data_IF_144719826668
#
_entry.id   IF_144719826668
#
_cell.length_a   1.000
_cell.length_b   1.000
_cell.length_c   1.000
_cell.angle_alpha   90.00
_cell.angle_beta   90.00
_cell.angle_gamma   90.00
#
_symmetry.space_group_name_H-M   'P 1'
#
loop_
_entity.id
_entity.type
_entity.pdbx_description
1 polymer ?
#
# COMPACT_ATOMS: atom_id res chain seq x y z
N UNK A 1 -45.28 65.07 70.17
CA UNK A 1 -46.68 64.63 70.58
C UNK A 1 -47.55 64.10 69.70
N UNK A 2 -48.47 62.82 70.17
CA UNK A 2 -49.38 61.75 70.13
C UNK A 2 -48.82 60.77 68.61
N UNK A 3 -48.45 59.55 69.16
CA UNK A 3 -48.76 58.65 68.71
C UNK A 3 -50.12 58.36 68.11
N UNK A 4 -50.39 56.89 66.98
CA UNK A 4 -51.06 56.04 67.22
C UNK A 4 -51.26 55.46 65.47
N UNK A 5 -51.58 54.27 66.14
CA UNK A 5 -50.98 52.52 65.56
C UNK A 5 -52.16 52.49 64.15
N UNK A 6 -51.81 52.14 63.37
CA UNK A 6 -53.04 50.88 62.62
C UNK A 6 -52.65 49.95 61.63
N UNK A 7 -53.09 48.86 61.38
CA UNK A 7 -52.32 47.70 61.06
C UNK A 7 -52.72 47.55 59.22
N UNK A 8 -51.82 46.94 58.72
CA UNK A 8 -52.05 45.97 57.73
C UNK A 8 -52.72 46.28 56.33
N UNK A 9 -52.24 46.20 55.53
CA UNK A 9 -52.67 45.01 53.93
C UNK A 9 -51.98 45.33 53.36
N UNK A 10 -51.17 43.95 52.38
CA UNK A 10 -50.62 43.81 51.18
C UNK A 10 -51.86 44.14 50.03
N UNK A 11 -50.81 44.69 48.78
CA UNK A 11 -51.71 44.68 47.45
C UNK A 11 -50.52 44.90 46.51
N UNK A 12 -49.81 44.50 46.01
CA UNK A 12 -48.79 44.16 45.05
C UNK A 12 -49.59 44.92 43.54
N UNK A 13 -49.36 45.98 42.98
CA UNK A 13 -49.47 46.10 41.57
C UNK A 13 -48.53 46.53 40.89
N UNK A 14 -47.77 45.69 39.69
CA UNK A 14 -47.00 45.42 38.71
C UNK A 14 -46.51 46.44 37.96
N UNK A 15 -45.44 46.98 37.95
CA UNK A 15 -45.03 48.35 36.54
C UNK A 15 -44.06 47.63 35.89
N UNK A 16 -44.26 46.81 34.78
CA UNK A 16 -43.62 46.33 33.92
C UNK A 16 -42.34 47.13 33.05
N UNK A 17 -40.83 47.13 33.51
CA UNK A 17 -39.86 47.99 32.73
C UNK A 17 -39.29 46.35 32.20
N UNK A 18 -39.11 46.46 30.66
CA UNK A 18 -38.46 45.63 29.75
C UNK A 18 -36.94 45.41 29.80
N UNK A 19 -36.44 44.46 30.58
CA UNK A 19 -35.33 43.96 30.41
C UNK A 19 -34.57 43.59 29.18
N UNK A 20 -33.46 43.65 28.83
CA UNK A 20 -32.94 43.15 27.46
C UNK A 20 -32.73 41.20 27.48
N UNK A 21 -33.16 41.16 26.55
CA UNK A 21 -33.59 39.30 25.85
C UNK A 21 -32.31 38.79 26.50
N UNK A 22 -31.73 38.11 27.21
CA UNK A 22 -31.02 37.07 27.21
C UNK A 22 -31.50 36.09 25.82
N UNK A 23 -30.20 36.27 25.01
CA UNK A 23 -30.00 35.97 24.13
C UNK A 23 -30.07 34.34 24.78
N UNK A 24 -30.96 33.09 24.51
CA UNK A 24 -31.09 31.72 24.54
C UNK A 24 -29.70 31.52 23.92
N UNK A 25 -29.11 30.99 24.53
CA UNK A 25 -27.74 30.29 24.11
C UNK A 25 -28.55 28.73 24.16
N UNK A 26 -28.39 28.88 22.69
CA UNK A 26 -29.07 27.38 22.07
C UNK A 26 -28.38 26.35 22.81
N UNK A 27 -28.85 25.42 23.90
CA UNK A 27 -28.08 24.25 23.76
C UNK A 27 -28.38 23.86 22.95
N UNK A 28 -27.42 23.44 22.36
CA UNK A 28 -26.90 22.22 21.09
C UNK A 28 -26.75 20.97 21.82
N UNK A 29 -27.82 20.33 21.69
CA UNK A 29 -27.94 19.13 21.98
C UNK A 29 -27.13 18.47 21.16
N UNK A 30 -26.14 17.53 21.70
CA UNK A 30 -25.18 16.83 21.22
C UNK A 30 -25.45 15.98 20.21
N UNK A 31 -26.19 15.68 19.30
CA UNK A 31 -26.25 14.93 18.12
C UNK A 31 -25.12 14.02 17.38
N UNK A 32 -24.43 13.21 18.52
CA UNK A 32 -23.38 12.25 18.05
C UNK A 32 -24.13 10.80 17.81
N UNK A 33 -24.57 10.38 17.08
CA UNK A 33 -25.38 9.54 16.81
C UNK A 33 -24.16 8.36 16.64
N UNK A 34 -23.86 7.25 17.28
CA UNK A 34 -23.53 6.15 16.86
C UNK A 34 -24.06 5.04 15.69
N UNK A 35 -23.52 4.91 14.59
CA UNK A 35 -24.42 4.19 13.42
C UNK A 35 -23.09 2.74 13.57
N UNK A 36 -24.10 1.94 12.67
CA UNK A 36 -23.41 0.28 12.54
C UNK A 36 -22.67 0.32 11.10
N UNK A 37 -21.47 -0.45 11.52
CA UNK A 37 -20.83 -0.87 10.35
C UNK A 37 -20.95 -0.96 8.87
N UNK A 38 -22.46 -1.00 8.23
CA UNK A 38 -22.76 -1.46 7.26
C UNK A 38 -23.16 -0.20 6.72
N UNK A 39 -23.50 0.78 7.46
CA UNK A 39 -23.56 2.25 7.06
C UNK A 39 -22.44 3.00 6.68
N UNK A 40 -21.09 2.58 6.90
CA UNK A 40 -19.72 3.42 6.26
C UNK A 40 -19.91 3.78 4.71
N UNK A 41 -20.46 3.05 3.96
CA UNK A 41 -20.42 3.16 2.56
C UNK A 41 -21.79 4.97 1.98
N UNK A 42 -23.03 4.75 3.34
CA UNK A 42 -23.27 5.84 3.00
C UNK A 42 -22.82 6.88 3.64
N UNK A 43 -22.26 7.25 4.97
CA UNK A 43 -21.75 8.09 5.45
C UNK A 43 -20.33 8.41 4.75
N UNK A 44 -19.23 7.77 4.31
CA UNK A 44 -18.48 8.39 3.80
C UNK A 44 -19.05 9.22 2.66
N UNK A 45 -19.81 8.58 1.70
CA UNK A 45 -20.68 9.17 0.44
C UNK A 45 -21.55 10.50 0.76
N UNK A 46 -21.75 10.80 1.93
CA UNK A 46 -22.76 11.44 2.30
C UNK A 46 -22.30 13.25 2.04
N UNK A 47 -22.55 13.90 1.51
CA UNK A 47 -22.33 15.39 1.28
C UNK A 47 -21.97 16.26 1.74
N UNK A 48 -22.42 15.98 3.69
CA UNK A 48 -22.21 16.79 4.10
C UNK A 48 -21.17 16.61 4.98
N UNK A 49 -20.09 15.21 4.57
CA UNK A 49 -19.07 14.82 5.30
C UNK A 49 -17.86 15.30 4.66
N UNK A 50 -17.71 16.67 5.13
CA UNK A 50 -16.35 17.44 4.88
C UNK A 50 -15.33 16.82 5.60
N UNK A 51 -15.26 16.46 6.77
CA UNK A 51 -14.05 15.90 7.00
C UNK A 51 -14.34 14.33 7.92
N UNK A 52 -12.86 13.26 7.76
CA UNK A 52 -13.09 12.16 7.86
C UNK A 52 -11.94 11.19 8.50
N UNK A 53 -12.05 10.62 9.64
CA UNK A 53 -11.17 10.01 10.12
C UNK A 53 -11.60 8.55 10.41
N UNK A 54 -10.88 7.42 9.42
CA UNK A 54 -10.59 5.99 9.39
C UNK A 54 -9.45 5.26 9.96
N UNK A 55 -9.48 4.27 10.95
CA UNK A 55 -8.83 3.08 11.02
C UNK A 55 -8.89 1.89 10.81
N UNK A 56 -8.04 1.50 9.96
CA UNK A 56 -8.34 0.13 9.81
C UNK A 56 -8.45 -0.65 11.07
N UNK A 57 -8.92 -2.10 10.99
CA UNK A 57 -8.68 -2.96 11.81
C UNK A 57 -7.78 -4.77 10.96
N UNK A 58 -8.63 -4.35 10.14
CA UNK A 58 -7.78 -5.47 8.98
C UNK A 58 -6.62 -4.88 8.45
N UNK A 59 -5.68 -6.22 8.78
CA UNK A 59 -4.48 -6.21 8.46
C UNK A 59 -4.32 -6.89 6.83
N UNK A 60 -4.93 -7.05 6.39
CA UNK A 60 -5.39 -7.34 4.70
C UNK A 60 -5.22 -6.20 3.82
N UNK A 61 -3.90 -6.88 3.23
CA UNK A 61 -3.16 -5.52 2.16
C UNK A 61 -4.93 -5.14 1.23
N UNK A 62 -5.51 -6.11 0.56
CA UNK A 62 -6.45 -5.85 -0.26
C UNK A 62 -7.31 -5.53 0.37
N UNK A 63 -8.11 -5.75 1.16
CA UNK A 63 -8.67 -4.94 1.95
C UNK A 63 -8.78 -3.60 2.29
N UNK A 64 -7.54 -3.38 2.74
CA UNK A 64 -7.34 -2.04 2.81
C UNK A 64 -6.89 -1.10 1.83
N UNK A 65 -6.09 -1.74 0.54
CA UNK A 65 -6.34 -0.87 -0.65
C UNK A 65 -7.82 -0.54 -1.36
N UNK A 66 -8.27 -1.08 -1.12
CA UNK A 66 -9.67 -1.48 -1.80
C UNK A 66 -10.86 -0.13 -1.06
N UNK A 67 -10.38 -0.19 0.05
CA UNK A 67 -11.31 0.84 0.91
C UNK A 67 -10.70 2.16 0.69
N UNK A 68 -8.92 2.21 0.85
CA UNK A 68 -8.73 3.29 0.57
C UNK A 68 -8.89 3.57 -1.17
N UNK A 69 -9.02 3.04 -1.73
CA UNK A 69 -9.64 3.37 -3.46
C UNK A 69 -11.35 3.48 -3.36
N UNK A 70 -12.34 3.34 -2.53
CA UNK A 70 -13.61 3.19 -2.27
C UNK A 70 -13.44 4.72 -1.89
N UNK A 71 -12.80 5.03 -0.16
CA UNK A 71 -13.02 6.41 -0.53
C UNK A 71 -12.54 7.26 -1.67
N UNK A 72 -11.34 7.04 -1.95
CA UNK A 72 -11.08 8.15 -3.21
C UNK A 72 -11.79 8.35 -4.03
N UNK A 73 -12.57 7.32 -4.59
CA UNK A 73 -14.07 7.44 -5.75
C UNK A 73 -15.01 7.94 -4.90
N UNK A 74 -15.69 7.16 -3.99
CA UNK A 74 -17.15 7.85 -3.54
C UNK A 74 -17.54 9.32 -2.58
N UNK A 75 -16.17 9.40 -1.67
CA UNK A 75 -16.20 10.67 -1.40
C UNK A 75 -16.76 11.94 -1.98
N UNK A 76 -17.20 12.98 -1.14
CA UNK A 76 -17.18 14.29 -1.48
C UNK A 76 -16.28 14.65 -2.15
N UNK A 77 -16.02 15.42 -3.25
CA UNK A 77 -15.23 16.19 -4.01
C UNK A 77 -14.15 17.54 -2.90
N UNK A 78 -14.67 18.20 -2.23
CA UNK A 78 -14.09 18.91 -1.24
C UNK A 78 -14.28 18.13 0.32
N UNK A 79 -14.15 17.38 0.23
CA UNK A 79 -14.09 16.32 1.77
C UNK A 79 -12.47 15.98 1.94
N UNK A 80 -11.65 16.23 2.96
CA UNK A 80 -10.37 15.63 3.38
C UNK A 80 -10.62 14.56 4.55
N UNK A 81 -9.68 13.42 4.24
CA UNK A 81 -9.89 12.05 4.91
C UNK A 81 -8.79 11.63 4.83
N UNK A 82 -8.44 11.41 6.60
CA UNK A 82 -7.36 10.66 6.91
C UNK A 82 -7.60 9.15 7.29
N UNK A 83 -7.03 8.01 6.36
CA UNK A 83 -7.68 6.48 6.33
C UNK A 83 -5.79 6.10 6.58
N UNK A 84 -6.01 5.39 8.10
CA UNK A 84 -4.85 4.90 8.79
C UNK A 84 -4.86 3.79 8.48
N UNK A 85 -3.79 2.40 8.12
CA UNK A 85 -3.94 0.74 8.19
C UNK A 85 -2.56 0.55 8.72
N UNK A 86 -2.44 -1.14 8.80
CA UNK A 86 -1.06 -1.47 9.72
C UNK A 86 -1.44 -2.92 8.53
N UNK A 87 -0.65 -3.59 7.94
CA UNK A 87 -1.27 -4.83 7.21
C UNK A 87 -0.21 -5.88 7.26
N UNK A 88 -0.29 -7.12 7.35
CA UNK A 88 0.10 -8.47 7.55
C UNK A 88 1.61 -7.96 6.49
N UNK A 89 2.26 -8.83 6.93
CA UNK A 89 4.05 -9.12 6.25
C UNK A 89 3.67 -9.05 4.38
N UNK A 90 3.68 -7.96 3.46
CA UNK A 90 3.69 -7.92 2.15
C UNK A 90 4.71 -7.15 1.56
N UNK A 91 4.84 -7.13 -0.36
CA UNK A 91 5.22 -6.65 -0.78
C UNK A 91 4.30 -6.06 -1.73
N UNK A 92 4.49 -4.41 -1.73
CA UNK A 92 3.33 -3.77 -2.66
C UNK A 92 4.46 -3.16 -3.73
N UNK A 93 3.72 -3.35 -4.71
CA UNK A 93 4.39 -2.41 -5.92
C UNK A 93 3.75 -1.94 -6.60
N UNK A 94 4.40 -0.49 -7.13
CA UNK A 94 3.41 0.43 -7.89
C UNK A 94 2.97 -0.06 -8.91
N UNK A 95 1.92 1.01 -9.43
CA UNK A 95 0.60 0.25 -10.65
C UNK A 95 1.78 0.01 -12.01
N UNK A 96 2.90 1.08 -12.48
CA UNK A 96 3.26 0.58 -13.61
C UNK A 96 4.97 0.32 -13.01
N UNK A 97 5.09 -0.80 -12.55
CA UNK A 97 6.13 -1.67 -11.75
C UNK A 97 6.49 -3.31 -12.76
N UNK A 98 7.57 -3.45 -12.42
CA UNK A 98 8.00 -5.00 -13.15
C UNK A 98 8.26 -6.13 -12.16
N UNK A 99 7.09 -6.73 -11.45
CA UNK A 99 7.25 -7.98 -10.49
C UNK A 99 8.29 -8.70 -10.09
N UNK A 100 8.95 -8.98 -11.27
CA UNK A 100 10.15 -9.68 -11.84
C UNK A 100 11.41 -8.71 -11.16
N UNK A 101 11.41 -7.67 -12.26
CA UNK A 101 12.74 -6.98 -11.35
C UNK A 101 12.21 -6.38 -10.04
N UNK A 102 11.41 -5.83 -9.56
CA UNK A 102 11.57 -4.88 -8.33
C UNK A 102 11.45 -6.36 -6.83
N UNK A 103 11.00 -7.04 -7.26
CA UNK A 103 10.50 -8.59 -6.06
C UNK A 103 11.46 -9.87 -5.93
N UNK A 104 11.90 -10.39 -4.85
CA UNK A 104 11.88 -11.87 -4.31
C UNK A 104 10.73 -12.60 -4.85
N UNK A 105 9.88 -12.55 -5.81
CA UNK A 105 8.54 -13.67 -5.63
C UNK A 105 8.78 -15.06 -5.17
N UNK A 106 10.16 -15.68 -5.13
CA UNK A 106 10.12 -16.92 -4.13
C UNK A 106 10.13 -17.12 -2.78
N UNK A 107 10.16 -15.97 -2.27
CA UNK A 107 9.81 -16.11 -0.61
C UNK A 107 8.44 -15.41 -0.30
N UNK A 108 7.67 -15.02 -1.37
CA UNK A 108 6.41 -14.42 -1.22
C UNK A 108 5.30 -15.72 -1.35
N UNK A 109 4.12 -15.54 -0.56
CA UNK A 109 3.02 -15.98 -1.23
C UNK A 109 3.04 -16.38 -2.35
N UNK A 110 2.92 -17.99 -3.41
CA UNK A 110 2.67 -18.56 -4.87
C UNK A 110 1.45 -18.22 -5.00
N UNK A 111 0.34 -17.33 -5.27
CA UNK A 111 -0.73 -17.39 -5.63
C UNK A 111 -0.78 -17.69 -7.18
N UNK A 112 0.33 -18.31 -8.01
CA UNK A 112 0.10 -18.81 -9.38
C UNK A 112 -0.18 -19.85 -9.30
N UNK A 113 0.41 -20.41 -8.25
CA UNK A 113 0.39 -21.95 -8.13
C UNK A 113 -1.38 -22.45 -7.77
N UNK A 114 -1.76 -21.78 -7.11
CA UNK A 114 -3.23 -22.60 -6.55
C UNK A 114 -4.24 -22.77 -7.22
N UNK A 115 -4.20 -22.39 -8.61
CA UNK A 115 -5.09 -21.83 -9.87
C UNK A 115 -5.95 -23.42 -9.63
N UNK A 116 -5.14 -24.56 -9.55
CA UNK A 116 -5.70 -25.88 -9.71
C UNK A 116 -6.85 -26.40 -8.52
N UNK A 117 -6.19 -25.98 -7.37
CA UNK A 117 -6.79 -26.76 -6.12
C UNK A 117 -7.49 -26.23 -5.23
N UNK A 118 -8.53 -24.78 -5.64
CA UNK A 118 -9.28 -24.02 -5.33
C UNK A 118 -9.18 -23.85 -3.90
N UNK A 119 -8.52 -22.55 -3.20
CA UNK A 119 -9.15 -21.84 -2.17
C UNK A 119 -7.66 -21.97 -1.13
N UNK A 120 -6.73 -22.18 -1.34
CA UNK A 120 -6.43 -21.19 -0.35
C UNK A 120 -6.78 -19.75 0.50
N UNK A 121 -7.11 -19.69 1.34
CA UNK A 121 -7.23 -18.36 1.83
C UNK A 121 -6.38 -17.46 2.68
N UNK A 122 -6.32 -16.44 1.36
CA UNK A 122 -5.22 -15.03 1.77
C UNK A 122 -5.25 -15.11 3.08
N UNK A 123 -6.20 -15.61 4.11
CA UNK A 123 -6.42 -15.41 5.36
C UNK A 123 -5.37 -16.23 6.43
N UNK A 124 -4.68 -17.46 5.71
CA UNK A 124 -4.41 -18.51 6.37
C UNK A 124 -2.92 -18.61 6.18
N UNK A 125 -2.36 -18.14 5.37
CA UNK A 125 -0.65 -17.86 5.02
C UNK A 125 -0.12 -17.15 5.80
N UNK A 126 0.99 -17.44 6.47
CA UNK A 126 1.99 -16.68 6.87
C UNK A 126 3.18 -16.05 6.40
N UNK A 127 3.50 -16.58 4.83
CA UNK A 127 3.88 -16.28 4.16
C UNK A 127 3.86 -14.78 3.34
N UNK A 128 4.91 -13.72 3.03
CA UNK A 128 4.08 -12.15 2.94
C UNK A 128 4.03 -12.43 1.72
N UNK A 129 2.80 -11.58 1.41
CA UNK A 129 1.62 -11.51 -0.01
C UNK A 129 2.84 -10.44 -1.27
N UNK A 130 2.25 -10.92 -2.15
CA UNK A 130 2.73 -10.02 -3.14
C UNK A 130 1.57 -9.08 -3.60
N UNK A 131 1.07 -7.79 -3.93
CA UNK A 131 0.59 -6.92 -4.06
C UNK A 131 0.53 -5.94 -5.14
N UNK A 132 -0.14 -5.49 -6.15
CA UNK A 132 0.19 -4.44 -6.68
C UNK A 132 -0.84 -2.94 -6.49
N UNK A 133 -0.36 -2.50 -6.30
CA UNK A 133 -1.44 -1.01 -5.89
C UNK A 133 -1.84 -0.42 -7.67
N UNK A 134 -2.96 0.50 -6.99
CA UNK A 134 -3.54 1.54 -8.01
C UNK A 134 -2.43 2.96 -8.43
N UNK A 135 -1.69 3.48 -7.05
CA UNK A 135 -0.76 4.51 -7.32
C UNK A 135 0.83 4.21 -7.66
N UNK A 136 1.34 5.19 -8.11
CA UNK A 136 2.57 4.61 -8.58
C UNK A 136 3.65 4.81 -7.57
N UNK A 137 4.85 4.77 -8.10
CA UNK A 137 5.81 4.64 -6.78
C UNK A 137 6.30 3.55 -7.14
N UNK A 138 7.69 3.50 -5.95
CA UNK A 138 8.38 1.68 -6.06
C UNK A 138 8.10 1.59 -5.12
N UNK A 139 8.69 -0.35 -5.05
CA UNK A 139 8.08 -1.18 -3.99
C UNK A 139 8.28 -0.99 -3.08
N UNK A 140 7.73 -1.47 -1.48
CA UNK A 140 7.58 -1.15 -0.34
C UNK A 140 7.55 -3.11 0.09
N UNK A 141 8.01 -2.92 1.04
CA UNK A 141 7.77 -3.81 1.85
C UNK A 141 6.59 -3.56 3.33
N UNK A 142 5.85 -4.14 3.65
CA UNK A 142 4.96 -3.63 5.35
C UNK A 142 4.97 -5.29 5.79
N UNK A 143 5.11 -4.55 7.19
CA UNK A 143 4.46 -5.30 8.47
C UNK A 143 3.75 -4.97 9.67
N UNK A 144 3.43 -5.57 10.39
CA UNK A 144 3.16 -4.68 12.03
C UNK A 144 3.63 -3.35 12.51
N UNK A 145 4.68 -3.53 12.04
CA UNK A 145 5.86 -2.46 12.55
C UNK A 145 5.75 -1.54 11.66
N UNK A 146 4.90 -1.56 10.52
CA UNK A 146 4.66 -0.38 9.51
C UNK A 146 3.29 0.26 9.19
N UNK A 147 3.03 1.11 10.10
CA UNK A 147 2.15 2.45 9.70
C UNK A 147 1.81 2.81 8.14
N UNK A 148 0.53 2.67 7.35
CA UNK A 148 0.22 3.29 6.60
C UNK A 148 -0.77 4.52 6.90
N UNK A 149 -0.46 5.51 6.06
CA UNK A 149 -1.40 6.96 6.25
C UNK A 149 -1.76 7.01 4.19
N UNK A 150 -3.41 7.32 4.37
CA UNK A 150 -3.47 7.76 3.09
C UNK A 150 -4.12 9.50 3.31
N UNK A 151 -3.93 10.19 2.77
CA UNK A 151 -4.61 11.84 3.06
C UNK A 151 -5.25 11.45 1.78
N UNK A 152 -6.45 12.18 1.60
CA UNK A 152 -7.58 12.18 0.01
C UNK A 152 -7.77 13.64 0.67
N UNK A 153 -7.69 14.52 -0.43
CA UNK A 153 -8.24 15.74 -0.27
C UNK A 153 -8.59 16.46 -1.51
N UNK A 154 -9.15 17.51 -1.88
CA UNK A 154 -9.19 18.35 -3.13
C UNK A 154 -8.41 18.28 -4.00
N UNK A 155 -7.88 18.41 -4.85
CA UNK A 155 -6.98 18.43 -5.90
C UNK A 155 -6.08 20.03 -5.86
N UNK A 156 -7.61 20.81 -6.17
CA UNK A 156 -6.43 22.51 -5.46
C UNK A 156 -5.81 22.56 -4.78
N UNK A 157 -6.02 22.63 -3.50
CA UNK A 157 -5.22 22.50 -2.60
C UNK A 157 -4.29 21.51 -2.13
N UNK A 158 -4.09 20.29 -2.68
CA UNK A 158 -2.94 19.41 -2.77
C UNK A 158 -1.58 19.65 -3.31
N UNK A 159 -0.84 19.27 -2.29
CA UNK A 159 0.81 19.54 -2.68
C UNK A 159 1.55 18.39 -1.96
N UNK A 160 2.51 18.02 -2.66
CA UNK A 160 3.54 16.56 -2.53
C UNK A 160 3.79 16.29 -0.75
N UNK A 161 4.04 17.58 -0.26
CA UNK A 161 4.73 17.63 0.82
C UNK A 161 3.87 17.75 1.84
N UNK A 162 2.59 18.35 1.50
CA UNK A 162 2.16 18.73 2.95
C UNK A 162 0.95 17.76 3.82
N UNK A 163 0.76 16.62 3.21
CA UNK A 163 0.64 15.43 4.35
C UNK A 163 2.16 14.91 5.22
N UNK A 164 2.80 14.58 3.90
CA UNK A 164 4.33 14.17 5.03
C UNK A 164 4.86 15.28 5.80
N UNK A 165 4.57 16.42 5.85
CA UNK A 165 5.07 17.04 6.76
C UNK A 165 4.27 17.52 7.94
N UNK A 166 2.71 17.15 7.24
CA UNK A 166 2.00 16.67 8.46
C UNK A 166 2.32 15.39 9.71
N UNK A 167 2.45 14.79 8.95
CA UNK A 167 3.34 13.31 9.74
C UNK A 167 4.58 13.94 10.23
N UNK A 168 5.98 14.21 10.12
CA UNK A 168 6.85 14.92 10.01
C UNK A 168 6.33 15.40 11.84
N UNK A 169 5.76 16.38 12.11
CA UNK A 169 5.21 16.98 13.01
C UNK A 169 4.90 16.56 14.24
N UNK A 170 3.52 15.30 13.73
CA UNK A 170 3.23 13.95 14.65
C UNK A 170 4.26 13.54 15.04
N UNK A 171 5.49 13.14 14.09
CA UNK A 171 6.41 12.47 14.81
C UNK A 171 7.70 13.19 15.83
N UNK A 172 7.54 14.57 15.62
CA UNK A 172 8.15 15.48 16.82
C UNK A 172 7.60 15.26 17.81
N UNK A 173 5.87 15.31 17.27
CA UNK A 173 5.20 15.63 19.31
C UNK A 173 5.71 14.03 19.99
N UNK A 174 5.69 13.15 19.45
CA UNK A 174 6.50 11.64 19.75
C UNK A 174 8.25 11.68 20.28
N UNK A 175 8.39 12.96 19.89
CA UNK A 175 10.20 12.92 20.13
C UNK A 175 11.10 12.96 19.03
N UNK A 176 10.68 11.73 17.95
CA UNK A 176 11.55 12.04 16.64
C UNK A 176 11.88 13.15 16.14
N UNK A 177 11.90 13.88 16.57
CA UNK A 177 12.66 15.45 16.46
C UNK A 177 13.68 15.74 14.76
N UNK A 178 14.64 14.88 14.84
CA UNK A 178 15.81 14.83 13.50
C UNK A 178 15.19 14.69 12.31
N UNK A 179 13.16 14.34 12.10
CA UNK A 179 12.60 13.68 11.21
C UNK A 179 12.41 14.85 10.42
N UNK A 180 12.90 14.82 8.93
CA UNK A 180 12.25 15.73 7.49
C UNK A 180 12.00 15.44 6.42
N UNK A 181 11.12 16.19 5.46
CA UNK A 181 10.68 15.71 4.31
C UNK A 181 12.09 16.29 3.13
N UNK A 182 12.70 15.32 2.67
CA UNK A 182 13.28 15.26 1.39
C UNK A 182 12.61 15.94 0.18
N UNK A 183 13.73 16.20 -0.87
CA UNK A 183 13.38 16.83 -2.18
C UNK A 183 12.06 15.73 -2.53
N UNK A 184 12.45 14.31 -2.66
CA UNK A 184 11.68 13.48 -3.27
C UNK A 184 10.33 12.88 -2.22
N UNK A 185 10.09 13.93 -1.45
CA UNK A 185 8.70 13.81 -0.64
C UNK A 185 8.76 12.36 0.04
N UNK A 186 9.71 11.72 0.31
CA UNK A 186 10.22 11.01 1.56
C UNK A 186 10.41 11.43 2.95
N UNK A 187 10.43 11.11 4.25
CA UNK A 187 10.24 11.41 5.70
C UNK A 187 11.82 10.50 5.92
N UNK A 188 12.73 11.48 6.30
CA UNK A 188 14.32 10.90 6.32
C UNK A 188 14.16 11.25 8.09
N UNK A 189 15.35 10.42 8.82
CA UNK A 189 15.37 10.55 10.00
C UNK A 189 17.26 10.58 9.80
N UNK A 190 17.67 11.53 10.31
CA UNK A 190 18.92 11.59 10.79
C UNK A 190 19.45 10.86 11.99
N UNK A 191 20.28 10.04 12.66
CA UNK A 191 20.73 9.00 13.65
C UNK A 191 22.09 9.73 14.33
N UNK A 192 22.74 10.17 13.69
CA UNK A 192 23.62 10.96 14.34
C UNK A 192 23.68 12.27 14.60
N UNK A 193 24.42 13.03 15.34
CA UNK A 193 24.88 14.41 14.88
C UNK A 193 26.09 14.65 14.03
N UNK A 194 26.78 13.63 13.64
CA UNK A 194 28.06 13.45 12.53
C UNK A 194 28.10 12.69 11.11
N UNK A 195 28.26 13.06 9.73
CA UNK A 195 28.45 13.00 8.74
C UNK A 195 27.56 11.79 8.20
N UNK A 196 26.80 11.06 9.12
CA UNK A 196 26.05 9.58 8.83
C UNK A 196 24.40 10.33 7.85
N UNK A 197 24.26 9.59 6.27
CA UNK A 197 23.68 9.88 5.50
C UNK A 197 22.31 9.83 5.96
N UNK A 198 20.93 10.73 6.07
CA UNK A 198 19.85 10.49 6.53
C UNK A 198 19.06 9.16 5.86
N UNK A 199 18.36 8.70 7.26
CA UNK A 199 17.84 7.22 6.65
C UNK A 199 16.29 7.30 6.32
N UNK A 200 16.19 6.90 5.29
CA UNK A 200 14.56 6.89 5.06
C UNK A 200 14.09 6.09 6.08
N UNK A 201 12.36 6.80 6.68
CA UNK A 201 11.40 6.18 7.10
C UNK A 201 9.83 6.00 6.81
N UNK A 202 9.81 6.94 5.69
CA UNK A 202 8.38 7.12 5.42
C UNK A 202 8.95 6.94 3.78
N UNK A 203 8.31 6.59 2.95
CA UNK A 203 7.99 6.55 1.35
C UNK A 203 6.39 7.39 0.83
N UNK A 204 6.77 7.92 0.36
CA UNK A 204 5.37 8.30 -0.52
C UNK A 204 5.31 8.14 -1.72
N UNK A 205 3.44 8.00 -1.96
CA UNK A 205 2.84 7.79 -3.58
C UNK A 205 1.74 8.60 -3.78
N UNK A 206 1.63 8.59 -4.79
CA UNK A 206 0.25 9.61 -5.43
C UNK A 206 -0.70 9.44 -6.17
N UNK A 207 -2.24 9.41 -6.29
CA UNK A 207 -3.13 9.24 -7.37
C UNK A 207 -3.80 10.44 -7.62
N UNK A 208 -3.79 10.95 -8.36
CA UNK A 208 -4.88 12.31 -8.77
C UNK A 208 -5.80 11.79 -9.49
N UNK A 209 -7.26 12.01 -9.33
CA UNK A 209 -8.23 12.35 -10.03
C UNK A 209 -8.51 13.50 -10.50
N UNK A 210 -9.87 13.59 -11.76
CA UNK A 210 -10.00 14.46 -11.92
C UNK A 210 -10.59 15.84 -10.84
N UNK A 211 -11.12 15.53 -9.50
CA UNK A 211 -11.71 16.21 -8.91
C UNK A 211 -10.51 15.97 -7.07
N UNK A 212 -10.04 15.14 -7.06
CA UNK A 212 -9.10 14.39 -5.80
C UNK A 212 -7.77 14.17 -5.81
N UNK A 213 -7.19 14.39 -4.77
CA UNK A 213 -5.78 14.03 -5.16
C UNK A 213 -6.00 13.04 -3.55
N UNK A 214 -5.19 11.67 -3.67
CA UNK A 214 -4.80 10.99 -2.57
C UNK A 214 -3.14 11.05 -2.56
N UNK A 215 -2.26 11.17 -1.26
CA UNK A 215 -1.64 10.89 -1.34
C UNK A 215 -1.53 9.46 -0.06
N UNK A 216 -0.39 8.97 -0.41
CA UNK A 216 -0.47 7.87 1.05
C UNK A 216 1.43 7.52 0.69
N UNK A 217 1.30 7.10 2.30
CA UNK A 217 2.93 6.32 2.85
C UNK A 217 2.88 5.69 3.76
N UNK A 218 4.16 4.89 3.69
CA UNK A 218 5.12 3.96 4.26
C UNK A 218 5.48 5.03 5.72
N UNK A 219 5.15 4.19 6.89
CA UNK A 219 5.93 4.61 7.79
C UNK A 219 6.44 3.35 9.13
N UNK A 220 7.90 3.52 8.49
CA UNK A 220 8.50 2.19 9.55
C UNK A 220 8.71 2.79 10.90
N UNK A 221 7.76 2.30 11.68
CA UNK A 221 7.86 2.44 12.95
C UNK A 221 8.87 1.67 14.01
N UNK A 222 8.49 0.36 13.63
CA UNK A 222 9.18 -0.71 14.40
C UNK A 222 8.73 -1.94 13.53
N UNK A 223 9.55 -2.08 12.73
CA UNK A 223 9.62 -3.11 11.92
C UNK A 223 10.43 -4.19 12.52
N UNK A 224 10.07 -5.54 12.61
CA UNK A 224 11.23 -6.47 13.30
C UNK A 224 11.57 -6.62 11.83
N UNK A 225 11.55 -6.71 10.53
CA UNK A 225 11.99 -7.38 9.15
C UNK A 225 12.58 -6.35 8.60
N UNK A 226 13.32 -4.85 9.17
CA UNK A 226 14.12 -3.32 9.08
C UNK A 226 15.27 -4.47 8.40
N UNK A 227 16.20 -5.78 8.86
CA UNK A 227 17.30 -5.60 8.55
C UNK A 227 17.17 -6.60 7.22
N UNK A 228 16.16 -7.44 7.25
CA UNK A 228 15.48 -8.31 6.12
C UNK A 228 14.57 -7.50 5.04
N UNK A 229 14.10 -6.93 4.89
CA UNK A 229 13.83 -6.34 3.90
C UNK A 229 14.03 -6.30 2.47
N UNK A 230 15.40 -6.69 2.50
CA UNK A 230 16.31 -6.92 1.14
C UNK A 230 15.82 -7.85 0.69
N UNK A 231 15.26 -9.17 1.81
CA UNK A 231 15.56 -10.72 1.00
C UNK A 231 14.11 -10.50 0.23
N UNK A 232 13.13 -9.56 0.71
CA UNK A 232 12.05 -9.80 -0.54
C UNK A 232 12.06 -8.68 -1.57
N UNK A 233 12.81 -7.80 -1.38
CA UNK A 233 12.79 -6.94 -2.43
C UNK A 233 14.00 -6.47 -3.53
N UNK A 234 14.90 -7.61 -3.21
CA UNK A 234 16.01 -8.25 -4.60
C UNK A 234 15.50 -9.55 -5.41
N UNK A 235 15.03 -8.86 -6.70
CA UNK A 235 14.58 -9.96 -7.54
C UNK A 235 16.57 -10.75 -8.01
N UNK A 236 16.17 -12.32 -8.16
CA UNK A 236 17.33 -12.98 -8.79
C UNK A 236 17.05 -12.91 -10.16
N UNK A 237 16.32 -12.43 -11.09
CA UNK A 237 16.75 -11.67 -12.22
C UNK A 237 17.17 -10.62 -12.52
N UNK A 238 17.18 -9.74 -11.97
CA UNK A 238 17.34 -8.34 -11.98
C UNK A 238 18.38 -8.13 -12.91
N UNK A 239 19.57 -8.76 -12.85
CA UNK A 239 20.52 -8.87 -13.52
C UNK A 239 20.52 -9.65 -14.90
N UNK A 240 19.41 -10.44 -15.53
CA UNK A 240 18.91 -10.68 -16.80
C UNK A 240 17.73 -9.83 -17.24
N UNK A 241 17.26 -8.63 -16.29
CA UNK A 241 16.02 -7.99 -17.00
C UNK A 241 16.49 -6.23 -17.50
N UNK A 242 15.69 -6.31 -18.62
CA UNK A 242 15.65 -4.98 -18.93
C UNK A 242 13.95 -4.51 -19.01
N UNK A 243 13.60 -3.67 -18.35
CA UNK A 243 12.48 -3.15 -18.47
C UNK A 243 12.09 -2.33 -18.77
N UNK A 244 11.09 -1.85 -18.79
CA UNK A 244 10.37 -0.46 -19.28
C UNK A 244 9.58 -0.26 -18.16
N UNK A 245 9.25 1.08 -17.54
CA UNK A 245 7.97 1.30 -16.43
C UNK A 245 8.67 2.10 -15.40
N UNK A 246 8.37 2.42 -14.25
CA UNK A 246 8.59 2.45 -12.86
C UNK A 246 9.95 1.34 -12.20
N UNK A 247 11.25 1.69 -11.86
CA UNK A 247 12.38 1.14 -11.21
C UNK A 247 12.10 1.95 -10.05
N UNK A 248 12.22 1.16 -8.66
CA UNK A 248 12.84 1.48 -7.26
C UNK A 248 13.72 2.30 -6.85
N UNK A 249 13.93 3.27 -6.47
CA UNK A 249 15.14 4.23 -6.07
C UNK A 249 14.91 3.56 -4.52
N UNK A 250 16.22 3.00 -4.16
CA UNK A 250 16.99 2.10 -3.23
C UNK A 250 17.18 3.24 -2.11
N UNK A 251 17.20 2.73 -0.68
CA UNK A 251 17.52 3.67 0.02
C UNK A 251 18.07 3.20 1.31
N UNK A 252 18.92 3.38 2.12
CA UNK A 252 19.12 3.29 3.37
C UNK A 252 17.62 3.62 4.13
N UNK A 253 17.73 2.24 5.00
CA UNK A 253 16.06 2.45 5.79
C UNK A 253 16.25 2.81 7.39
N UNK A 254 15.37 3.01 8.71
CA UNK A 254 15.70 3.36 9.63
C UNK A 254 14.10 3.05 10.34
N UNK A 255 14.20 2.40 11.63
CA UNK A 255 12.39 2.65 12.40
C UNK A 255 12.93 3.78 13.37
N UNK A 256 11.63 4.75 13.31
CA UNK A 256 11.37 5.64 13.97
C UNK A 256 11.57 5.16 15.51
N UNK A 257 11.47 3.74 15.89
CA UNK A 257 11.38 3.69 17.69
C UNK A 257 13.34 3.66 17.34
N UNK A 258 14.15 3.41 16.76
CA UNK A 258 15.44 3.52 17.27
C UNK A 258 15.78 4.95 18.04
N UNK A 259 15.38 5.65 17.84
CA UNK A 259 15.42 7.27 18.51
C UNK A 259 15.41 7.18 19.96
N UNK A 260 14.45 6.19 20.35
CA UNK A 260 13.52 5.46 21.89
C UNK A 260 14.70 4.27 22.64
N UNK A 261 15.49 4.08 21.90
CA UNK A 261 16.72 2.74 22.04
C UNK A 261 16.61 2.74 23.83
N UNK A 262 17.19 4.09 24.44
CA UNK A 262 17.72 4.42 25.25
C UNK A 262 17.08 4.79 26.43
N UNK A 263 15.87 5.34 25.47
CA UNK A 263 14.18 5.94 26.00
C UNK A 263 13.87 5.04 27.44
N UNK A 264 13.17 5.49 28.62
CA UNK A 264 12.63 4.93 30.00
C UNK A 264 11.53 4.70 29.61
N UNK A 265 10.43 5.28 28.89
CA UNK A 265 8.95 4.65 28.37
C UNK A 265 9.21 4.24 27.04
N UNK A 266 8.23 2.81 26.51
CA UNK A 266 8.42 2.44 25.58
C UNK A 266 7.74 3.34 24.63
N UNK A 267 8.35 3.17 22.70
CA UNK A 267 7.80 3.54 22.26
C UNK A 267 6.31 2.94 21.37
N UNK A 268 5.25 3.58 21.70
CA UNK A 268 3.76 3.26 20.94
C UNK A 268 3.41 4.04 19.66
N UNK A 269 3.33 2.77 18.85
CA UNK A 269 2.58 3.29 17.60
C UNK A 269 1.34 3.86 17.34
N UNK A 270 0.43 3.32 18.66
CA UNK A 270 -0.71 4.38 18.89
C UNK A 270 -0.19 5.96 19.23
N UNK A 271 0.62 6.01 19.72
CA UNK A 271 0.89 7.65 19.91
C UNK A 271 1.13 8.62 18.94
N UNK A 272 1.47 7.21 17.98
CA UNK A 272 2.03 8.20 16.33
C UNK A 272 1.27 8.30 15.75
N UNK A 273 -0.28 7.58 15.87
CA UNK A 273 -1.40 7.43 14.86
C UNK A 273 -2.22 8.23 16.01
N UNK A 274 -2.16 8.84 17.06
CA UNK A 274 -3.05 9.90 17.72
C UNK A 274 -2.79 11.49 17.41
N UNK A 275 -1.22 10.82 17.13
CA UNK A 275 -0.45 12.53 16.75
C UNK A 275 -0.61 12.90 15.31
N UNK A 276 -0.70 11.75 14.35
CA UNK A 276 -1.00 12.19 13.17
C UNK A 276 -2.41 12.98 13.18
N UNK A 277 -3.30 11.62 13.72
CA UNK A 277 -4.96 12.03 13.47
C UNK A 277 -5.71 13.61 14.18
N UNK A 278 -4.46 14.09 15.38
CA UNK A 278 -4.69 15.11 15.94
C UNK A 278 -3.77 16.33 14.74
N UNK A 279 -2.65 16.08 14.19
CA UNK A 279 -1.86 17.26 13.01
C UNK A 279 -3.09 17.76 11.67
N UNK A 280 -3.56 15.89 11.59
CA UNK A 280 -4.28 15.90 10.51
C UNK A 280 -5.81 17.05 11.02
N UNK A 281 -6.35 17.04 12.49
CA UNK A 281 -7.39 17.89 12.17
C UNK A 281 -7.13 19.56 12.35
N UNK A 282 -6.02 19.34 13.09
CA UNK A 282 -5.34 20.99 12.93
C UNK A 282 -4.84 21.78 11.72
N UNK A 283 -4.48 21.19 10.87
CA UNK A 283 -4.38 21.09 9.54
C UNK A 283 -5.61 21.35 8.62
N UNK A 284 -6.40 20.55 8.84
CA UNK A 284 -8.25 20.55 8.44
C UNK A 284 -9.11 21.49 9.12
N UNK A 285 -8.70 21.59 10.52
CA UNK A 285 -9.70 22.27 11.27
C UNK A 285 -10.99 21.58 11.56
N UNK A 286 -10.63 20.25 11.69
CA UNK A 286 -11.72 18.86 12.15
C UNK A 286 -12.64 19.23 13.47
N UNK A 287 -13.66 19.16 13.27
CA UNK A 287 -14.24 19.08 14.80
C UNK A 287 -13.57 18.36 15.86
N UNK A 288 -13.17 18.89 17.17
CA UNK A 288 -12.70 17.72 17.96
C UNK A 288 -13.37 16.89 18.79
N UNK A 289 -14.61 16.99 18.39
CA UNK A 289 -15.29 15.62 19.25
C UNK A 289 -14.98 14.60 17.91
N UNK A 290 -14.62 14.25 17.02
CA UNK A 290 -14.56 13.70 15.68
C UNK A 290 -13.49 13.17 16.20
N UNK A 291 -12.36 14.09 16.38
CA UNK A 291 -10.55 13.36 17.01
C UNK A 291 -10.88 12.60 18.16
N UNK A 292 -11.38 13.20 18.79
CA UNK A 292 -11.79 12.23 20.47
C UNK A 292 -12.44 11.11 19.83
N UNK A 293 -13.37 10.74 19.41
CA UNK A 293 -13.97 9.81 18.76
C UNK A 293 -13.34 8.84 17.92
N UNK A 294 -12.55 9.19 16.78
CA UNK A 294 -11.49 8.75 15.69
C UNK A 294 -10.52 8.03 16.84
N UNK A 295 -9.74 8.93 17.76
CA UNK A 295 -8.88 8.24 18.82
C UNK A 295 -8.91 7.07 19.74
N UNK A 296 -10.48 6.88 19.64
CA UNK A 296 -11.41 6.26 20.77
C UNK A 296 -11.80 4.43 20.21
N UNK A 297 -11.96 4.72 18.27
CA UNK A 297 -12.42 3.80 17.59
C UNK A 297 -11.66 2.29 17.55
N UNK A 298 -10.72 2.26 18.04
CA UNK A 298 -9.85 0.97 17.88
C UNK A 298 -9.83 0.14 19.00
N UNK A 299 -11.20 0.84 20.42
CA UNK A 299 -10.55 0.39 21.17
C UNK A 299 -12.14 -0.15 21.48
N UNK A 300 -13.04 -0.19 20.89
CA UNK A 300 -14.52 -0.47 20.29
C UNK A 300 -14.51 -0.94 19.24
N UNK A 301 -15.69 -1.70 19.39
CA UNK A 301 -16.01 -3.15 18.14
C UNK A 301 -16.15 -1.79 16.78
N UNK A 302 -16.27 -2.27 15.37
CA UNK A 302 -16.63 -1.08 13.95
C UNK A 302 -17.71 -0.64 14.55
N UNK A 303 -17.88 0.56 15.06
CA UNK A 303 -18.40 1.81 15.82
C UNK A 303 -18.35 2.80 14.48
N UNK A 304 -19.44 3.17 13.79
CA UNK A 304 -19.02 4.31 13.41
C UNK A 304 -19.43 5.67 14.01
N UNK A 305 -19.09 7.12 13.86
CA UNK A 305 -20.11 8.41 14.49
C UNK A 305 -19.83 8.89 13.40
N UNK A 306 -21.20 10.10 13.36
CA UNK A 306 -20.63 10.79 12.39
C UNK A 306 -21.45 11.79 13.56
N UNK A 307 -21.00 13.49 12.73
CA UNK A 307 -21.84 14.76 12.79
C UNK A 307 -22.54 15.45 12.02
N UNK A 308 -22.81 16.69 12.17
CA UNK A 308 -22.94 17.02 11.06
C UNK A 308 -21.95 17.23 9.47
N UNK A 309 -20.99 17.75 9.79
CA UNK A 309 -19.61 17.86 8.80
C UNK A 309 -18.90 16.93 8.96
N UNK A 310 -18.93 15.99 9.57
CA UNK A 310 -17.30 14.84 10.13
C UNK A 310 -18.22 12.99 10.03
N UNK A 311 -17.49 12.47 9.61
CA UNK A 311 -17.41 10.82 9.90
C UNK A 311 -15.97 10.67 10.52
N UNK A 312 -16.58 9.24 11.50
CA UNK A 312 -14.91 8.78 11.87
C UNK A 312 -15.41 7.07 12.61
N UNK A 313 -14.39 6.43 12.76
CA UNK A 313 -14.74 5.31 12.92
C UNK A 313 -13.34 3.72 12.23
N UNK A 314 -13.80 3.13 12.98
CA UNK A 314 -13.24 1.83 12.72
C UNK A 314 -13.97 0.88 11.39
N UNK A 315 -13.11 0.45 10.30
CA UNK A 315 -13.53 0.12 9.52
C UNK A 315 -12.35 -1.45 9.27
N UNK A 316 -12.89 -2.56 8.44
CA UNK A 316 -12.29 -3.66 8.12
C UNK A 316 -12.35 -4.63 7.24
N UNK A 317 -12.23 -6.01 7.64
CA UNK A 317 -12.92 -6.99 6.75
C UNK A 317 -14.79 -6.57 6.34
N UNK A 318 -15.50 -6.54 7.38
CA UNK A 318 -16.87 -5.84 7.24
C UNK A 318 -17.39 -5.22 6.15
N UNK A 319 -16.54 -4.12 6.29
CA UNK A 319 -16.91 -3.24 5.22
C UNK A 319 -16.46 -4.08 3.86
N UNK A 320 -15.01 -4.53 4.08
CA UNK A 320 -14.25 -5.39 2.65
C UNK A 320 -15.15 -6.06 2.06
N UNK A 321 -15.68 -7.37 2.55
CA UNK A 321 -16.54 -8.45 2.28
C UNK A 321 -18.29 -7.93 1.88
N UNK A 322 -18.70 -7.40 3.14
CA UNK A 322 -20.42 -6.74 2.63
C UNK A 322 -20.46 -5.81 1.78
N UNK A 323 -19.62 -4.64 1.67
CA UNK A 323 -19.80 -3.72 0.66
C UNK A 323 -19.51 -4.32 -0.86
N UNK A 324 -20.10 -4.54 -1.84
CA UNK A 324 -19.90 -5.09 -2.81
C UNK A 324 -18.85 -4.01 -3.98
N UNK A 325 -19.28 -3.16 -3.94
CA UNK A 325 -17.98 -2.24 -4.91
C UNK A 325 -16.38 -2.31 -3.77
N UNK A 326 -15.97 -2.21 -2.56
CA UNK A 326 -15.26 -2.56 -1.97
C UNK A 326 -14.47 -4.09 -2.27
N UNK A 327 -15.47 -5.01 -2.30
CA UNK A 327 -15.51 -6.19 -2.71
C UNK A 327 -15.10 -6.56 -3.90
N UNK A 328 -15.28 -5.99 -4.95
CA UNK A 328 -14.84 -5.97 -6.40
C UNK A 328 -14.03 -5.53 -6.12
N UNK A 329 -13.62 -4.63 -5.89
CA UNK A 329 -11.91 -3.76 -5.52
C UNK A 329 -10.96 -5.22 -5.14
N UNK A 330 -11.02 -5.99 -4.09
CA UNK A 330 -10.49 -6.81 -3.60
C UNK A 330 -10.54 -8.12 -4.52
N UNK A 331 -11.24 -8.50 -5.40
CA UNK A 331 -11.43 -9.46 -6.44
C UNK A 331 -10.45 -8.91 -7.62
N UNK A 332 -10.80 -7.45 -7.73
CA UNK A 332 -9.91 -6.87 -8.95
C UNK A 332 -8.07 -7.20 -8.48
N UNK A 333 -7.99 -6.66 -7.29
CA UNK A 333 -6.62 -6.98 -6.55
C UNK A 333 -5.90 -7.99 -6.34
N UNK A 334 -6.69 -8.86 -5.91
CA UNK A 334 -6.06 -10.94 -5.93
C UNK A 334 -6.15 -11.00 -7.16
N UNK A 335 -6.81 -10.70 -8.28
CA UNK A 335 -6.58 -11.49 -9.68
C UNK A 335 -5.20 -11.34 -9.97
N UNK A 336 -4.90 -12.66 -11.02
CA UNK A 336 -3.40 -12.60 -11.22
C UNK A 336 -3.50 -11.60 -12.45
N UNK A 337 -4.79 -11.04 -13.21
CA UNK A 337 -4.69 -10.32 -14.42
C UNK A 337 -4.14 -8.86 -13.96
N UNK A 338 -4.46 -8.22 -12.58
CA UNK A 338 -4.06 -7.07 -12.00
C UNK A 338 -2.33 -7.20 -11.95
N UNK A 339 -2.42 -8.29 -10.70
CA UNK A 339 -0.80 -8.44 -10.17
C UNK A 339 0.25 -8.48 -11.31
N UNK A 340 -0.17 -9.43 -12.21
CA UNK A 340 0.80 -9.53 -13.87
C UNK A 340 1.12 -8.96 -14.90
N UNK A 341 -0.57 -8.79 -15.71
CA UNK A 341 -0.77 -8.10 -16.76
C UNK A 341 -0.48 -6.36 -16.95
N UNK A 342 -0.46 -6.16 -15.52
CA UNK A 342 -0.24 -4.79 -15.97
C UNK A 342 0.88 -4.60 -15.70
N UNK A 343 1.69 -5.19 -15.64
CA UNK A 343 3.77 -5.18 -15.81
C UNK A 343 3.62 -4.29 -17.56
N UNK A 344 4.81 -3.45 -17.62
CA UNK A 344 5.20 -2.57 -18.72
C UNK A 344 6.35 -3.85 -19.64
N UNK A 345 6.21 -3.57 -21.26
CA UNK A 345 6.56 -3.88 -21.67
C UNK A 345 8.82 -4.40 -21.00
N UNK A 346 9.26 -5.70 -21.06
CA UNK A 346 10.38 -6.00 -20.51
C UNK A 346 10.83 -6.79 -21.74
N UNK A 347 12.30 -6.76 -21.52
CA UNK A 347 13.11 -8.40 -22.29
C UNK A 347 14.00 -8.95 -20.69
N UNK A 348 13.62 -10.19 -20.93
CA UNK A 348 14.80 -11.33 -19.86
C UNK A 348 15.92 -12.16 -20.90
N UNK A 349 17.17 -11.64 -20.70
CA UNK A 349 17.88 -12.74 -21.11
C UNK A 349 19.17 -12.88 -20.62
N UNK A 350 19.64 -14.09 -21.41
CA UNK A 350 21.01 -14.74 -20.61
C UNK A 350 22.31 -14.05 -21.52
N UNK A 351 22.14 -13.28 -22.61
CA UNK A 351 23.60 -12.81 -23.27
C UNK A 351 23.02 -11.03 -23.35
N UNK A 352 24.52 -10.32 -23.40
CA UNK A 352 23.82 -9.10 -24.15
C UNK A 352 22.89 -8.73 -25.42
N UNK A 353 22.34 -8.16 -25.30
CA UNK A 353 21.22 -7.80 -26.90
C UNK A 353 21.39 -6.67 -27.51
N UNK A 354 21.35 -5.84 -28.24
CA UNK A 354 21.69 -4.52 -28.89
C UNK A 354 21.00 -3.42 -27.78
N UNK A 355 19.72 -3.94 -27.32
CA UNK A 355 18.91 -3.50 -26.23
C UNK A 355 19.42 -2.75 -25.28
N UNK A 356 20.06 -4.16 -24.64
CA UNK A 356 20.66 -4.16 -23.32
C UNK A 356 22.03 -4.88 -22.94
N UNK A 357 22.76 -4.20 -23.93
CA UNK A 357 24.41 -4.52 -24.01
C UNK A 357 24.99 -5.11 -22.35
N UNK A 358 24.53 -5.13 -20.94
CA UNK A 358 25.34 -5.04 -20.30
C UNK A 358 25.86 -6.34 -20.17
N UNK A 359 26.64 -7.19 -19.48
CA UNK A 359 27.13 -8.61 -19.36
C UNK A 359 26.43 -9.27 -18.43
N UNK A 360 25.80 -10.15 -18.85
CA UNK A 360 25.25 -11.05 -17.94
C UNK A 360 25.88 -12.20 -16.82
N UNK A 361 25.45 -12.39 -15.82
CA UNK A 361 26.32 -13.75 -15.00
C UNK A 361 26.30 -14.95 -16.16
N UNK A 362 27.53 -15.54 -15.30
CA UNK A 362 27.36 -17.13 -16.06
C UNK A 362 26.71 -17.66 -15.60
N UNK A 363 26.20 -18.44 -16.88
CA UNK A 363 25.02 -19.96 -16.26
C UNK A 363 25.66 -20.76 -15.89
N UNK A 364 24.65 -21.59 -14.72
CA UNK A 364 25.07 -22.42 -14.09
C UNK A 364 25.79 -23.68 -15.15
N UNK A 365 27.16 -24.15 -14.54
CA UNK A 365 27.82 -25.29 -14.90
C UNK A 365 27.24 -26.33 -15.87
N UNK A 366 25.96 -26.58 -15.59
CA UNK A 366 25.28 -27.76 -16.04
C UNK A 366 24.38 -27.49 -16.93
N UNK A 367 24.28 -26.18 -17.27
CA UNK A 367 24.03 -25.55 -18.91
C UNK A 367 24.93 -25.71 -19.67
N UNK A 368 25.22 -26.11 -21.23
CA UNK A 368 25.93 -25.73 -21.90
C UNK A 368 26.13 -24.20 -22.14
N UNK A 369 27.58 -23.65 -22.10
CA UNK A 369 28.13 -22.54 -22.19
C UNK A 369 27.18 -21.72 -23.87
N UNK A 370 26.74 -22.42 -24.80
CA UNK A 370 25.87 -22.06 -25.81
C UNK A 370 24.45 -21.58 -25.39
N UNK A 371 24.50 -21.94 -24.42
CA UNK A 371 22.71 -21.12 -23.73
C UNK A 371 22.32 -20.11 -24.43
N UNK A 372 21.42 -20.14 -24.77
CA UNK A 372 20.87 -18.41 -25.15
C UNK A 372 19.45 -18.81 -24.54
N UNK A 373 18.82 -17.73 -23.95
CA UNK A 373 17.38 -17.23 -23.57
C UNK A 373 17.13 -16.01 -23.55
N UNK A 374 15.83 -15.94 -24.34
CA UNK A 374 15.85 -14.67 -24.75
C UNK A 374 14.42 -14.63 -24.33
N UNK A 375 13.31 -13.32 -23.95
CA UNK A 375 12.21 -13.46 -23.82
C UNK A 375 11.95 -11.71 -23.95
N UNK A 376 10.90 -11.80 -25.08
CA UNK A 376 10.38 -9.98 -24.70
C UNK A 376 8.79 -10.40 -24.17
N UNK A 377 8.98 -9.43 -23.66
CA UNK A 377 7.27 -9.71 -22.95
C UNK A 377 6.43 -7.80 -22.62
N UNK A 378 5.18 -8.46 -23.03
CA UNK A 378 3.99 -7.26 -23.14
C UNK A 378 2.68 -7.47 -22.07
N UNK A 379 2.68 -6.65 -21.22
CA UNK A 379 1.15 -6.97 -20.64
C UNK A 379 1.38 -8.58 -19.70
N UNK A 380 2.22 -9.06 -19.41
CA UNK A 380 2.69 -10.47 -18.62
C UNK A 380 2.53 -11.22 -19.89
N UNK A 381 2.62 -11.26 -21.30
CA UNK A 381 2.41 -12.40 -22.20
C UNK A 381 3.64 -12.38 -23.06
N UNK A 382 4.14 -13.20 -23.94
CA UNK A 382 5.60 -13.39 -24.13
C UNK A 382 5.14 -13.11 -25.79
N UNK A 383 5.95 -12.38 -26.46
CA UNK A 383 5.31 -11.45 -27.77
C UNK A 383 7.22 -12.65 -28.74
N UNK A 384 8.19 -12.56 -28.23
CA UNK A 384 9.02 -12.84 -28.68
C UNK A 384 9.68 -13.69 -27.67
N UNK A 385 10.61 -14.51 -28.39
CA UNK A 385 11.60 -16.32 -27.67
C UNK A 385 12.21 -16.44 -28.33
N UNK A 386 13.59 -16.55 -27.87
CA UNK A 386 14.58 -17.03 -28.95
C UNK A 386 15.75 -18.27 -27.63
N UNK A 387 15.14 -19.25 -27.22
CA UNK A 387 16.10 -20.17 -26.76
C UNK A 387 16.32 -21.37 -27.59
N UNK A 388 17.78 -21.50 -27.16
CA UNK A 388 18.62 -22.58 -27.69
C UNK A 388 19.84 -22.79 -26.90
N UNK A 389 20.20 -24.06 -26.91
CA UNK A 389 21.15 -24.77 -26.53
C UNK A 389 22.21 -25.07 -27.26
N UNK A 390 21.90 -25.60 -28.54
CA UNK A 390 23.65 -25.80 -29.12
C UNK A 390 24.41 -24.84 -29.44
N UNK A 391 25.62 -25.38 -29.79
CA UNK A 391 26.47 -24.37 -30.38
C UNK A 391 26.27 -24.80 -31.64
N UNK A 392 25.85 -25.14 -32.17
CA UNK A 392 25.45 -25.21 -33.86
C UNK A 392 24.35 -24.23 -34.57
N UNK A 393 24.82 -22.98 -35.21
CA UNK A 393 23.59 -21.93 -35.17
C UNK A 393 22.70 -22.78 -36.34
N UNK A 394 22.41 -23.57 -37.15
CA UNK A 394 21.64 -23.68 -37.94
C UNK A 394 20.49 -24.77 -36.79
N UNK A 395 20.77 -25.68 -35.93
CA UNK A 395 20.33 -26.46 -34.79
C UNK A 395 19.70 -25.53 -34.04
N UNK A 396 20.51 -24.40 -33.58
CA UNK A 396 20.15 -23.15 -32.44
C UNK A 396 18.97 -22.18 -33.15
N UNK A 397 18.95 -21.73 -34.20
CA UNK A 397 18.25 -21.38 -35.09
C UNK A 397 16.42 -21.77 -34.85
N UNK A 398 16.88 -23.68 -35.17
CA UNK A 398 15.45 -24.07 -35.56
C UNK A 398 14.92 -24.71 -34.17
N UNK A 399 15.29 -24.62 -33.16
CA UNK A 399 15.34 -24.58 -31.79
C UNK A 399 14.69 -23.58 -31.34
N UNK A 400 15.09 -22.55 -31.49
CA UNK A 400 14.34 -20.74 -31.32
C UNK A 400 13.40 -20.58 -31.79
N UNK A 401 12.89 -21.29 -33.43
CA UNK A 401 11.81 -21.06 -33.57
C UNK A 401 10.53 -21.87 -33.72
N UNK A 402 11.03 -23.18 -33.16
CA UNK A 402 10.15 -24.36 -32.48
C UNK A 402 9.66 -23.35 -30.96
N UNK A 403 10.36 -22.71 -29.96
CA UNK A 403 10.30 -22.57 -29.37
C UNK A 403 9.34 -20.97 -29.40
N UNK A 404 9.74 -20.21 -30.06
CA UNK A 404 8.90 -18.89 -30.37
C UNK A 404 7.34 -19.70 -30.67
N UNK A 405 7.07 -20.30 -31.71
CA UNK A 405 5.92 -21.03 -31.62
C UNK A 405 5.35 -21.56 -30.59
N UNK A 406 5.78 -22.04 -29.86
CA UNK A 406 5.30 -23.08 -28.76
C UNK A 406 5.23 -22.06 -27.22
N UNK A 407 5.58 -20.64 -27.49
CA UNK A 407 5.38 -19.52 -26.16
C UNK A 407 5.26 -18.73 -26.68
N UNK A 408 4.96 -18.06 -27.74
CA UNK A 408 4.05 -16.78 -27.88
C UNK A 408 2.65 -16.96 -27.99
N UNK A 409 2.37 -15.46 -26.95
CA UNK A 409 0.93 -15.40 -26.40
C UNK A 409 0.64 -16.11 -25.52
N UNK A 410 1.56 -16.78 -24.51
CA UNK A 410 1.45 -17.30 -23.70
C UNK A 410 1.66 -16.33 -22.54
N UNK A 411 1.00 -16.60 -20.98
CA UNK A 411 1.31 -15.49 -20.14
C UNK A 411 2.64 -15.75 -19.35
N UNK A 412 3.08 -15.37 -18.83
CA UNK A 412 4.46 -15.50 -18.20
C UNK A 412 3.93 -16.23 -16.65
N UNK A 413 3.57 -15.43 -16.05
CA UNK A 413 3.24 -16.15 -14.98
C UNK A 413 2.43 -17.32 -14.40
N UNK A 414 1.40 -17.98 -15.80
CA UNK A 414 0.90 -18.93 -15.63
C UNK A 414 1.79 -20.47 -16.55
N UNK A 415 3.33 -20.02 -17.15
CA UNK A 415 4.09 -20.78 -16.96
C UNK A 415 4.57 -21.28 -16.07
N UNK A 416 4.04 -22.60 -15.51
CA UNK A 416 4.58 -23.18 -14.08
C UNK A 416 5.87 -24.07 -14.99
N UNK A 417 7.00 -24.59 -13.75
CA UNK A 417 7.99 -25.44 -13.81
C UNK A 417 7.69 -26.39 -14.56
N UNK A 418 6.88 -27.48 -14.30
CA UNK A 418 5.90 -28.84 -15.11
C UNK A 418 6.08 -28.24 -16.22
N UNK A 419 5.19 -26.83 -16.97
CA UNK A 419 4.84 -26.40 -18.29
C UNK A 419 6.51 -26.10 -18.67
N UNK A 420 7.10 -25.62 -18.11
CA UNK A 420 8.52 -25.00 -18.77
C UNK A 420 9.55 -26.34 -19.39
N UNK A 421 9.14 -27.15 -18.25
CA UNK A 421 9.95 -28.35 -18.55
C UNK A 421 9.12 -29.43 -19.92
N UNK A 422 7.72 -29.55 -20.14
CA UNK A 422 6.83 -30.12 -20.98
C UNK A 422 7.28 -29.82 -22.22
N UNK A 423 7.16 -28.24 -22.21
CA UNK A 423 7.71 -27.68 -23.30
C UNK A 423 8.67 -28.00 -24.25
N UNK A 424 10.09 -27.49 -22.97
CA UNK A 424 11.17 -27.43 -22.89
C UNK A 424 11.26 -28.80 -24.07
N UNK A 425 11.38 -30.32 -23.23
CA UNK A 425 10.92 -31.70 -23.96
C UNK A 425 10.10 -31.87 -25.23
N UNK A 426 9.35 -31.33 -25.46
CA UNK A 426 8.92 -31.54 -26.74
C UNK A 426 9.50 -31.11 -28.07
N UNK A 427 10.16 -29.39 -27.36
CA UNK A 427 10.58 -28.94 -28.51
C UNK A 427 12.11 -28.93 -28.59
N UNK A 428 12.59 -29.79 -27.14
CA UNK A 428 14.17 -29.86 -27.82
C UNK A 428 14.71 -31.22 -27.33
N UNK A 429 13.80 -32.53 -27.07
CA UNK A 429 14.16 -33.62 -26.89
C UNK A 429 14.40 -34.67 -27.85
N UNK A 430 14.63 -34.40 -28.92
CA UNK A 430 15.21 -35.17 -29.93
C UNK A 430 16.60 -34.51 -30.19
N UNK A 431 16.82 -33.72 -30.06
CA UNK A 431 18.19 -33.36 -30.06
C UNK A 431 19.15 -33.00 -28.73
N UNK A 432 18.69 -32.89 -27.71
CA UNK A 432 19.49 -32.43 -26.44
C UNK A 432 18.84 -33.52 -25.47
N UNK A 433 19.97 -33.65 -24.46
CA UNK A 433 19.65 -34.55 -23.55
C UNK A 433 18.37 -33.92 -21.84
N UNK A 434 17.94 -35.07 -21.54
CA UNK A 434 17.05 -35.04 -20.59
C UNK A 434 17.57 -33.97 -19.50
N UNK A 435 18.77 -34.02 -19.07
CA UNK A 435 19.02 -33.25 -17.87
C UNK A 435 19.63 -31.93 -18.01
N UNK A 436 19.89 -31.82 -19.67
CA UNK A 436 19.73 -30.10 -19.83
C UNK A 436 19.14 -29.67 -19.94
N UNK A 437 17.54 -30.12 -20.43
CA UNK A 437 16.44 -30.15 -20.55
C UNK A 437 15.85 -29.04 -19.24
N UNK A 438 16.14 -30.21 -18.11
CA UNK A 438 15.63 -30.37 -17.07
C UNK A 438 16.17 -28.99 -16.31
N UNK A 439 17.26 -29.36 -16.35
CA UNK A 439 18.47 -28.03 -15.82
C UNK A 439 17.85 -26.52 -16.28
N UNK A 440 17.65 -26.57 -17.59
CA UNK A 440 17.30 -25.08 -18.46
C UNK A 440 16.03 -24.71 -17.80
N UNK A 441 14.63 -25.76 -17.76
CA UNK A 441 13.27 -25.49 -17.19
C UNK A 441 14.04 -25.18 -15.64
N UNK A 442 14.39 -25.70 -14.94
CA UNK A 442 14.41 -25.27 -13.05
C UNK A 442 15.24 -23.54 -13.13
N UNK A 443 16.38 -23.57 -14.45
CA UNK A 443 16.86 -22.17 -14.24
C UNK A 443 16.55 -20.89 -14.69
N UNK A 444 15.20 -21.46 -15.79
CA UNK A 444 14.30 -20.53 -16.68
C UNK A 444 13.06 -19.88 -15.16
N UNK A 445 12.55 -20.95 -14.49
CA UNK A 445 11.57 -20.75 -13.81
C UNK A 445 12.15 -20.35 -11.98
N UNK A 446 12.76 -20.65 -11.80
CA UNK A 446 14.14 -20.30 -10.63
C UNK A 446 14.29 -18.34 -10.67
N UNK A 447 14.57 -18.14 -12.10
CA UNK A 447 14.92 -16.83 -12.16
C UNK A 447 13.28 -15.98 -12.45
N UNK A 448 12.62 -16.73 -12.55
CA UNK A 448 11.22 -16.34 -13.06
C UNK A 448 10.18 -16.01 -11.69
N UNK A 449 11.00 -16.63 -10.56
CA UNK A 449 10.44 -17.01 -9.33
C UNK A 449 9.46 -17.68 -8.53
N UNK A 450 9.46 -18.79 -9.44
CA UNK A 450 9.06 -20.19 -9.08
C UNK A 450 9.84 -20.63 -7.82
N UNK A 451 9.15 -21.69 -7.26
CA UNK A 451 9.69 -22.64 -5.62
C UNK A 451 10.67 -23.31 -6.73
#
# INVERSE_FOLDING_TARGET
MRLFSSRATCWLSSLRVPHPSASLRSNAVRWNSSFSADQFAQLASRQSSRHQIYQSLSTDPYVNLSIEHFLLEHAPADSNILFLYINRPCVVIGRNQNPWLETNLRVLHNDRGTAEHGIHSYNDTEDALYVRRRSGGGAVFHDEGNLNYSVISPRPTFTRNKHAEMVVRALHRVGATTTSVNDRHDIVMSLDEGQSQPRKISGSAFKLTRHRALHHGTCLLDSPNINSLGSFLRSLARDYIKAKGVESVRSPVANVSSVFADASIPFGIQDVIANIMSEFAELYQTNPDAVRRAQRAYVHDAELYAGDDWVVGAVGEAQGYEEPEIKKGIDELRSLEWKYTQTPQFIFSTYPVEEDPRERPALPSSLPPSTRVFLRLKHGAILESHISVSSDSSVGSEQAARLQEALKGRKLHEIRPTHWKEILYEQLGAEEDAATIEELAKFIATKLGWV
#
